data_IF_116107192010
#
_entry.id   IF_116107192010
#
_cell.length_a   1.000
_cell.length_b   1.000
_cell.length_c   1.000
_cell.angle_alpha   90.00
_cell.angle_beta   90.00
_cell.angle_gamma   90.00
#
_symmetry.space_group_name_H-M   'P 1'
#
loop_
_entity.id
_entity.type
_entity.pdbx_description
1 polymer ?
#
# COMPACT_ATOMS: atom_id res chain seq x y z
N UNK A 1 9.94 5.31 9.39
CA UNK A 1 9.19 4.42 9.40
C UNK A 1 9.90 3.40 9.42
N UNK A 2 9.61 1.95 9.71
CA UNK A 2 11.00 0.84 10.01
C UNK A 2 10.07 -0.43 8.71
N UNK A 3 11.03 -0.79 7.60
CA UNK A 3 10.38 -1.63 6.39
C UNK A 3 10.32 -3.12 7.18
N UNK A 4 9.14 -3.63 7.26
CA UNK A 4 8.71 -5.11 8.08
C UNK A 4 8.71 -6.35 7.28
N UNK A 5 8.50 -5.93 6.04
CA UNK A 5 8.70 -6.58 4.59
C UNK A 5 8.79 -5.86 3.32
N UNK A 6 9.75 -6.78 2.91
CA UNK A 6 10.13 -5.92 1.34
C UNK A 6 9.57 -7.21 -0.17
N UNK A 7 10.67 -6.90 -1.00
CA UNK A 7 9.58 -7.80 -2.12
C UNK A 7 10.83 -9.50 -2.10
N UNK A 8 9.34 -10.20 -2.31
CA UNK A 8 9.57 -11.76 -2.08
C UNK A 8 9.39 -12.27 -0.89
N UNK A 9 8.60 -11.46 0.04
CA UNK A 9 8.50 -11.50 1.41
C UNK A 9 8.07 -13.00 1.61
N UNK A 10 8.36 -13.21 3.19
CA UNK A 10 8.99 -14.80 3.49
C UNK A 10 6.78 -14.76 3.85
N UNK A 11 6.22 -13.75 4.26
CA UNK A 11 4.84 -13.92 5.20
C UNK A 11 3.97 -13.68 3.94
N UNK A 12 3.84 -12.80 3.39
CA UNK A 12 3.21 -12.47 2.14
C UNK A 12 4.39 -12.15 0.61
N UNK A 13 3.95 -10.94 -0.46
CA UNK A 13 4.80 -11.12 -1.31
C UNK A 13 5.00 -11.53 -2.41
N UNK A 14 4.64 -12.95 -2.47
CA UNK A 14 4.79 -13.87 -3.60
C UNK A 14 4.29 -14.19 -4.62
N UNK A 15 3.27 -13.76 -4.66
CA UNK A 15 1.89 -13.72 -5.61
C UNK A 15 2.44 -12.61 -6.67
N UNK A 16 2.00 -13.04 -8.30
CA UNK A 16 2.14 -11.55 -9.32
C UNK A 16 1.88 -10.63 -8.60
N UNK A 17 0.66 -9.82 -8.07
CA UNK A 17 -0.09 -8.94 -7.59
C UNK A 17 0.72 -8.47 -6.76
N UNK A 18 1.92 -9.02 -5.67
CA UNK A 18 2.36 -8.65 -4.40
C UNK A 18 4.14 -8.42 -4.88
N UNK A 19 4.64 -9.15 -5.54
CA UNK A 19 6.12 -9.69 -5.47
C UNK A 19 6.53 -8.46 -4.82
N UNK A 20 6.53 -7.45 -4.88
CA UNK A 20 7.11 -6.04 -5.30
C UNK A 20 6.54 -5.01 -4.30
N UNK A 21 5.32 -5.94 -3.12
CA UNK A 21 5.49 -4.89 -2.83
C UNK A 21 6.16 -4.55 -1.44
N UNK A 22 5.94 -3.42 -0.50
CA UNK A 22 6.64 -3.27 0.34
C UNK A 22 5.75 -2.53 1.58
N UNK A 23 5.91 -3.10 3.21
CA UNK A 23 5.56 -2.94 4.11
C UNK A 23 5.95 -1.68 4.94
N UNK A 24 5.24 -0.86 5.64
CA UNK A 24 5.84 0.06 6.82
C UNK A 24 5.41 -0.12 7.79
N UNK A 25 5.81 0.00 8.80
CA UNK A 25 5.55 0.00 10.02
C UNK A 25 4.77 1.24 10.52
N UNK A 26 3.58 0.82 11.24
CA UNK A 26 3.15 2.22 11.24
C UNK A 26 1.78 1.82 12.20
N UNK A 27 1.62 3.25 13.09
CA UNK A 27 0.37 2.64 14.42
C UNK A 27 -0.75 2.56 13.64
N UNK A 28 -1.64 2.44 14.05
CA UNK A 28 -3.25 2.19 14.02
C UNK A 28 -3.58 4.02 13.37
N UNK A 29 -3.86 4.81 13.09
CA UNK A 29 -3.98 6.17 12.75
C UNK A 29 -3.04 7.14 11.98
N UNK A 30 -1.85 6.43 11.68
CA UNK A 30 -1.15 7.28 10.97
C UNK A 30 -1.61 7.80 9.42
N UNK A 31 -1.26 9.24 9.41
CA UNK A 31 -1.42 9.31 8.06
C UNK A 31 -0.52 8.72 6.82
N UNK A 32 -1.01 8.32 6.13
CA UNK A 32 -0.91 7.96 4.70
C UNK A 32 -1.14 8.67 3.89
N UNK A 33 0.40 8.91 2.90
CA UNK A 33 -0.12 10.08 1.69
C UNK A 33 0.06 9.58 0.46
N UNK A 34 -0.79 10.48 -0.77
CA UNK A 34 -0.34 9.88 -1.93
C UNK A 34 1.35 10.01 -2.48
N UNK A 35 1.66 8.75 -2.81
CA UNK A 35 3.38 8.99 -3.44
C UNK A 35 3.63 9.94 -4.63
N UNK A 36 2.48 10.23 -5.38
CA UNK A 36 2.50 10.83 -6.59
C UNK A 36 1.78 11.24 -6.99
N UNK A 37 1.09 12.37 -7.55
CA UNK A 37 0.00 12.48 -8.07
C UNK A 37 -1.01 11.77 -8.85
N UNK A 38 -2.37 11.84 -8.71
CA UNK A 38 -2.80 10.68 -9.46
C UNK A 38 -4.48 11.17 -9.64
N UNK A 39 -5.11 9.95 -9.96
CA UNK A 39 -7.06 10.36 -9.83
C UNK A 39 -7.01 9.25 -8.86
N UNK A 40 -8.05 9.07 -7.63
CA UNK A 40 -8.47 7.90 -7.14
C UNK A 40 -9.56 7.30 -7.83
N UNK A 41 -9.31 6.28 -8.27
CA UNK A 41 -9.72 5.02 -9.09
C UNK A 41 -10.38 3.65 -8.02
N UNK A 42 -9.90 3.88 -6.91
CA UNK A 42 -10.60 2.81 -5.67
C UNK A 42 -10.42 3.06 -4.25
N UNK A 43 -11.61 2.89 -3.71
CA UNK A 43 -11.76 3.15 -2.34
C UNK A 43 -12.75 2.02 -1.51
N UNK A 44 -11.74 1.01 -0.88
CA UNK A 44 -12.48 0.03 0.15
C UNK A 44 -12.44 0.61 2.02
N UNK A 45 -13.77 0.75 2.85
CA UNK A 45 -12.81 1.54 4.30
C UNK A 45 -13.91 0.89 4.62
N UNK A 46 -15.24 -0.54 4.22
CA UNK A 46 -16.19 -0.64 5.54
C UNK A 46 -15.81 -1.88 6.31
N UNK A 47 -14.63 -2.49 6.42
CA UNK A 47 -14.16 -3.55 7.39
C UNK A 47 -13.12 -3.28 8.49
N UNK A 48 -13.96 -3.92 9.29
CA UNK A 48 -12.88 -3.45 10.85
C UNK A 48 -12.30 -4.68 11.30
N UNK A 49 -12.37 -5.66 10.65
CA UNK A 49 -11.37 -6.48 11.22
C UNK A 49 -10.21 -6.57 10.47
N UNK A 50 -9.12 -8.02 11.02
CA UNK A 50 -8.03 -8.62 10.49
C UNK A 50 -7.52 -9.54 10.99
N UNK A 51 -6.38 -10.41 11.15
CA UNK A 51 -5.56 -11.45 11.25
C UNK A 51 -4.70 -11.93 10.52
N UNK A 52 -3.56 -12.79 10.97
CA UNK A 52 -2.60 -13.42 10.35
C UNK A 52 -3.43 -14.81 9.88
N UNK A 53 -4.68 -15.09 9.86
CA UNK A 53 -5.09 -16.02 9.20
C UNK A 53 -5.68 -15.86 7.32
N UNK A 54 -5.25 -16.64 6.67
CA UNK A 54 -5.35 -16.12 5.40
C UNK A 54 -6.90 -15.93 4.92
N UNK A 55 -7.61 -16.23 5.76
CA UNK A 55 -9.38 -15.87 5.45
C UNK A 55 -9.38 -14.49 5.24
N UNK A 56 -8.94 -13.29 5.90
CA UNK A 56 -8.64 -12.31 6.13
C UNK A 56 -8.46 -11.82 4.58
N UNK A 57 -7.78 -12.52 3.62
CA UNK A 57 -6.90 -11.92 2.47
C UNK A 57 -8.18 -10.78 1.90
N UNK A 58 -9.63 -10.91 1.63
CA UNK A 58 -10.32 -10.38 1.05
C UNK A 58 -11.06 -9.28 1.81
N UNK A 59 -10.44 -9.33 3.38
CA UNK A 59 -11.39 -8.07 4.19
C UNK A 59 -10.34 -6.96 4.38
N UNK A 60 -9.66 -6.53 3.79
CA UNK A 60 -8.67 -5.56 3.66
C UNK A 60 -9.26 -4.12 3.15
N UNK A 61 -9.22 -2.90 3.68
CA UNK A 61 -9.38 -1.43 3.20
C UNK A 61 -8.14 -1.09 2.42
N UNK A 62 -8.52 0.02 1.53
CA UNK A 62 -7.48 -0.24 0.58
C UNK A 62 -7.90 1.17 0.11
N UNK A 63 -6.96 2.05 -0.80
CA UNK A 63 -7.30 3.00 -1.52
C UNK A 63 -5.96 2.67 -3.01
N UNK A 64 -7.01 3.06 -3.74
CA UNK A 64 -6.07 3.00 -5.28
C UNK A 64 -6.26 3.89 -6.12
N UNK A 65 -4.71 4.21 -6.32
CA UNK A 65 -4.62 5.83 -7.01
C UNK A 65 -3.73 5.03 -8.82
N UNK A 66 -4.73 5.35 -9.90
CA UNK A 66 -4.38 6.06 -11.08
C UNK A 66 -3.47 7.13 -10.95
N UNK A 67 -1.73 6.73 -11.89
CA UNK A 67 -0.81 8.18 -12.30
C UNK A 67 -1.06 8.11 -13.74
N UNK A 68 -1.79 7.56 -14.64
CA UNK A 68 -1.70 7.54 -15.45
C UNK A 68 -0.56 6.53 -16.48
N UNK A 69 -0.12 6.46 -17.62
CA UNK A 69 0.34 5.82 -18.46
C UNK A 69 0.45 4.10 -17.89
N UNK A 70 -0.49 3.88 -17.15
CA UNK A 70 -0.73 2.52 -16.81
C UNK A 70 0.00 2.12 -15.68
N UNK A 71 0.27 3.16 -15.03
CA UNK A 71 0.89 3.16 -13.36
C UNK A 71 -0.35 3.18 -12.32
N UNK A 72 -0.26 2.50 -11.75
CA UNK A 72 -0.88 2.41 -10.36
C UNK A 72 -0.20 2.50 -8.84
N UNK A 73 -0.88 2.92 -7.84
CA UNK A 73 -0.57 2.61 -6.46
C UNK A 73 -1.77 2.21 -5.57
N UNK A 74 -1.07 1.35 -4.87
CA UNK A 74 -1.98 1.10 -3.58
C UNK A 74 -1.77 0.91 -2.21
N UNK A 75 -2.81 1.51 -1.60
CA UNK A 75 -2.18 1.47 0.12
C UNK A 75 -3.16 0.71 0.87
N UNK A 76 -3.14 -0.09 1.32
CA UNK A 76 -4.03 -1.53 1.77
C UNK A 76 -3.50 -1.46 3.30
N UNK A 77 -4.69 -2.34 4.32
CA UNK A 77 -4.73 -2.33 5.50
C UNK A 77 -5.14 -0.64 5.99
N UNK A 78 -5.77 -0.29 5.36
CA UNK A 78 -6.74 1.09 6.36
C UNK A 78 -7.25 0.36 7.36
N UNK A 79 -7.39 1.82 8.27
CA UNK A 79 -8.27 1.46 9.26
C UNK A 79 -9.97 1.39 8.72
N UNK A 80 -11.07 1.12 9.22
CA UNK A 80 -12.12 1.80 8.67
C UNK A 80 -12.89 2.89 8.93
N UNK A 81 -13.21 3.44 7.90
CA UNK A 81 -13.66 5.07 7.98
C UNK A 81 -12.50 5.99 7.48
N UNK A 82 -11.19 4.95 7.36
CA UNK A 82 -10.08 5.57 7.08
C UNK A 82 -9.56 6.42 5.74
N UNK A 83 -10.65 6.27 4.87
CA UNK A 83 -10.71 7.18 3.64
C UNK A 83 -10.78 8.71 3.75
N UNK A 84 -9.69 9.61 3.06
CA UNK A 84 -9.62 10.92 3.35
C UNK A 84 -10.04 11.68 2.18
N UNK A 85 -10.38 10.75 1.01
CA UNK A 85 -10.56 10.88 -0.47
C UNK A 85 -11.34 9.82 -1.15
N UNK A 86 -12.71 10.11 -2.01
CA UNK A 86 -12.96 9.26 -2.68
C UNK A 86 -12.91 9.29 -4.62
N UNK A 87 -13.23 8.18 -4.85
CA UNK A 87 -13.31 7.95 -6.14
C UNK A 87 -13.43 8.90 -7.05
N UNK A 88 -13.13 9.18 -7.81
CA UNK A 88 -12.93 10.57 -8.94
C UNK A 88 -11.47 11.90 -8.21
N UNK A 89 -11.62 11.66 -7.36
CA UNK A 89 -10.92 13.25 -6.68
C UNK A 89 -9.30 13.13 -7.34
N UNK A 90 -8.66 14.17 -7.66
CA UNK A 90 -7.35 14.58 -7.67
C UNK A 90 -6.16 14.50 -6.64
N UNK A 91 -5.11 14.49 -6.48
CA UNK A 91 -4.54 14.28 -5.51
C UNK A 91 -3.31 14.48 -5.81
N UNK A 92 -2.19 15.25 -5.13
CA UNK A 92 -0.87 15.64 -5.44
C UNK A 92 -0.29 14.43 -4.75
N UNK A 93 0.78 14.56 -5.08
CA UNK A 93 2.27 13.61 -4.05
C UNK A 93 2.39 14.89 -2.82
N UNK A 94 2.19 13.45 -2.05
CA UNK A 94 2.57 13.95 0.03
C UNK A 94 1.02 14.45 0.52
N UNK A 95 0.23 14.43 -0.84
CA UNK A 95 -1.22 14.97 -0.02
C UNK A 95 -1.58 13.79 0.83
N UNK A 96 -2.15 14.05 1.93
CA UNK A 96 -3.03 13.12 2.62
C UNK A 96 -4.64 12.29 2.44
N UNK A 97 -4.49 11.23 2.22
CA UNK A 97 -5.36 10.17 1.41
C UNK A 97 -6.06 9.13 2.53
N UNK A 98 -5.25 9.08 3.39
CA UNK A 98 -6.18 7.72 4.58
C UNK A 98 -5.14 7.59 5.68
N UNK A 99 -5.93 6.58 6.48
CA UNK A 99 -5.25 6.56 7.28
C UNK A 99 -5.30 4.78 7.69
N UNK A 100 -3.74 4.50 8.43
CA UNK A 100 -3.24 3.24 8.75
C UNK A 100 -4.09 2.56 9.58
N UNK A 101 -4.40 1.32 9.26
CA UNK A 101 -5.20 0.37 10.37
C UNK A 101 -4.30 -1.13 10.38
N UNK A 102 -5.43 -1.97 10.53
CA UNK A 102 -4.82 -3.17 10.74
C UNK A 102 -6.16 -4.14 9.80
N UNK A 103 -6.87 -3.98 9.27
CA UNK A 103 -7.84 -5.08 8.79
C UNK A 103 -7.23 -5.83 6.96
N UNK A 104 -8.03 -6.65 6.88
CA UNK A 104 -7.33 -8.08 6.29
C UNK A 104 -6.39 -8.92 6.85
N UNK A 105 -5.91 -9.28 5.81
CA UNK A 105 -4.54 -10.31 5.84
C UNK A 105 -3.18 -9.71 6.39
N UNK A 106 -2.91 -9.59 7.72
CA UNK A 106 -2.26 -8.81 8.68
C UNK A 106 -1.92 -8.92 9.91
N UNK A 107 -0.48 -9.47 10.55
CA UNK A 107 -0.02 -10.06 11.77
C UNK A 107 0.36 -8.50 12.64
N UNK A 108 0.41 -7.85 12.22
CA UNK A 108 0.60 -5.92 13.10
C UNK A 108 0.08 -5.17 12.36
N UNK A 109 0.09 -3.73 13.01
CA UNK A 109 -0.26 -2.40 12.14
C UNK A 109 0.79 -1.94 11.42
N UNK A 110 0.62 -1.87 9.95
CA UNK A 110 1.31 -1.35 8.94
C UNK A 110 0.77 -0.69 7.58
N UNK A 111 1.42 -0.27 6.68
CA UNK A 111 1.19 0.08 5.42
C UNK A 111 1.49 -0.83 4.67
N UNK A 112 0.38 -2.00 3.70
CA UNK A 112 1.00 -2.40 2.62
C UNK A 112 0.95 -1.71 1.36
N UNK A 113 1.80 -0.89 1.00
CA UNK A 113 2.27 -0.16 -0.47
C UNK A 113 2.15 -1.16 -1.83
N UNK A 114 1.82 -1.08 -2.86
CA UNK A 114 1.93 -1.76 -4.38
C UNK A 114 2.12 -0.76 -4.84
N UNK A 115 2.98 -0.77 -5.93
CA UNK A 115 2.85 -0.27 -7.37
C UNK A 115 2.68 -1.86 -8.28
N UNK A 116 1.55 -1.13 -9.01
CA UNK A 116 0.84 -1.93 -10.24
C UNK A 116 0.89 -1.48 -11.21
N UNK A 117 0.81 -2.53 -12.30
CA UNK A 117 0.69 -2.24 -13.51
C UNK A 117 -0.40 -3.61 -14.41
N UNK A 118 -0.49 -2.86 -15.85
CA UNK A 118 -1.38 -3.87 -16.36
C UNK A 118 -0.70 -4.93 -16.90
N UNK A 119 -0.91 -6.05 -17.01
CA UNK A 119 -0.48 -6.86 -18.38
C UNK A 119 -1.43 -8.03 -18.87
N UNK A 120 -1.31 -9.02 -19.56
CA UNK A 120 -2.37 -9.42 -20.73
C UNK A 120 -3.14 -10.44 -19.39
N UNK A 121 -2.26 -10.80 -18.62
CA UNK A 121 -3.16 -11.74 -17.26
C UNK A 121 -3.38 -11.11 -16.29
N UNK A 122 -4.10 -9.44 -16.35
CA UNK A 122 -4.50 -8.77 -15.15
C UNK A 122 -3.62 -7.79 -14.72
N UNK A 123 -3.87 -7.74 -13.57
CA UNK A 123 -2.76 -6.87 -12.86
C UNK A 123 -1.70 -7.30 -11.99
N UNK A 124 -0.27 -6.76 -12.14
CA UNK A 124 0.72 -7.10 -11.56
C UNK A 124 1.00 -6.55 -10.78
N UNK A 125 2.31 -6.81 -9.82
CA UNK A 125 3.05 -5.65 -8.94
C UNK A 125 4.32 -5.49 -9.97
N UNK A 126 4.59 -4.59 -10.07
CA UNK A 126 6.01 -3.46 -10.48
C UNK A 126 6.76 -3.02 -9.43
N UNK A 127 8.14 -3.07 -10.05
CA UNK A 127 8.93 -2.89 -9.11
C UNK A 127 8.79 -1.06 -9.15
N UNK A 128 9.13 -0.41 -8.20
CA UNK A 128 9.36 0.95 -8.08
C UNK A 128 10.54 1.85 -7.25
N UNK A 129 10.97 3.00 -8.08
CA UNK A 129 11.94 3.96 -7.27
C UNK A 129 11.05 5.26 -6.96
N UNK A 130 12.03 5.61 -5.61
CA UNK A 130 11.52 6.80 -5.24
C UNK A 130 12.13 8.12 -5.24
N UNK A 131 11.33 9.30 -5.13
CA UNK A 131 12.09 10.42 -5.34
C UNK A 131 13.72 10.87 -4.91
N UNK A 132 13.81 10.00 -3.55
CA UNK A 132 15.22 10.14 -2.79
C UNK A 132 16.33 9.36 -3.29
N UNK A 133 15.90 8.80 -4.74
CA UNK A 133 17.28 7.92 -4.82
C UNK A 133 17.11 6.09 -4.38
N UNK A 134 15.98 5.55 -3.60
CA UNK A 134 16.30 4.60 -3.01
C UNK A 134 14.97 3.63 -4.18
N UNK A 135 15.44 2.76 -4.39
CA UNK A 135 15.09 1.73 -4.96
C UNK A 135 14.18 1.04 -3.95
N UNK A 136 13.23 0.00 -4.52
CA UNK A 136 12.25 -0.77 -4.02
C UNK A 136 12.98 -2.04 -3.42
N UNK A 137 14.21 -2.53 -4.57
CA UNK A 137 15.05 -3.89 -3.86
C UNK A 137 15.63 -3.13 -2.34
N UNK A 138 16.18 -1.82 -2.40
CA UNK A 138 16.69 -1.35 -1.73
C UNK A 138 15.83 -1.46 -0.03
N UNK A 139 14.59 -1.34 0.08
CA UNK A 139 13.73 -1.22 0.96
C UNK A 139 13.63 -3.04 1.57
N UNK A 140 14.55 -3.38 2.20
CA UNK A 140 14.74 -4.72 3.05
C UNK A 140 13.93 -4.78 4.46
N UNK A 141 13.48 -5.43 4.59
CA UNK A 141 13.06 -5.86 5.96
C UNK A 141 14.20 -5.51 7.28
N UNK A 142 14.17 -4.56 7.86
CA UNK A 142 14.82 -4.20 8.88
C UNK A 142 15.03 -2.59 8.74
N UNK A 143 15.05 -2.08 7.77
CA UNK A 143 15.21 -1.12 7.06
C UNK A 143 14.69 0.40 7.90
N UNK A 144 15.50 1.03 8.72
CA UNK A 144 15.53 2.84 9.06
C UNK A 144 14.93 3.94 8.04
N UNK A 145 14.10 3.89 7.99
CA UNK A 145 13.68 5.10 6.82
C UNK A 145 13.52 6.60 7.97
N UNK A 146 14.55 7.67 8.21
CA UNK A 146 13.83 8.48 8.69
C UNK A 146 12.94 9.32 7.66
N UNK A 147 12.00 10.04 8.45
CA UNK A 147 11.49 11.33 8.01
C UNK A 147 12.52 12.45 7.70
N UNK A 148 12.10 12.82 6.09
CA UNK A 148 12.57 14.08 5.91
C UNK A 148 12.12 15.31 7.00
#
# INVERSE_FOLDING_TARGET
YRVIQGYGGKFSHRSAYSRYAVDFSLAVGDTVCAAADGVVVGVIEGYSLGGPKRAWRDYANFITLYHGSGFFTQYVHLKKDGSLVEVGDWVRANEPIGLSGNTGFTSTPHLHFNVLVPTPAGISSAPADFADGRTGQSLKEGLKINKP
#
